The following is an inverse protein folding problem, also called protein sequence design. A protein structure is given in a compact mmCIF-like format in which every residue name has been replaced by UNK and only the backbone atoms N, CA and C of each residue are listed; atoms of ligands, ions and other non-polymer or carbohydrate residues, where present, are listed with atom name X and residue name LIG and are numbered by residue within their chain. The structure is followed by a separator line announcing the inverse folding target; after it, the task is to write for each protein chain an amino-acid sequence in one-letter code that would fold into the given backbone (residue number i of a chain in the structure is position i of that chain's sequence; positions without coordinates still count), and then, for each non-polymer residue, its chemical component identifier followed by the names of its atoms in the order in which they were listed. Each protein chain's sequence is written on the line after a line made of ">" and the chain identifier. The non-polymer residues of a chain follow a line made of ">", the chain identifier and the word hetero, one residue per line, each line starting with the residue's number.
data_IF_113111127560
#
_entry.id   IF_113111127560
#
_cell.length_a   1.000
_cell.length_b   1.000
_cell.length_c   1.000
_cell.angle_alpha   90.00
_cell.angle_beta   90.00
_cell.angle_gamma   90.00
#
_symmetry.space_group_name_H-M   'P 1'
#
loop_
_entity.id
_entity.type
_entity.pdbx_description
1 polymer ?
#
# COMPACT_ATOMS: atom_id res chain seq x y z
N UNK A 1 0.74 8.52 10.32
CA UNK A 1 0.38 8.00 9.47
C UNK A 1 1.18 7.39 8.53
N UNK A 2 0.68 5.60 9.07
CA UNK A 2 1.66 4.58 7.88
C UNK A 2 1.40 4.05 6.18
N UNK A 3 0.59 5.43 5.91
CA UNK A 3 0.56 5.31 3.97
C UNK A 3 1.18 5.00 3.46
N UNK A 4 1.06 4.21 2.31
CA UNK A 4 2.18 3.45 1.45
C UNK A 4 1.57 3.84 -0.30
N UNK A 5 0.50 4.81 0.01
CA UNK A 5 -0.11 5.15 -1.50
C UNK A 5 -1.63 5.70 -1.17
N UNK A 6 -1.84 5.93 -2.29
CA UNK A 6 -3.09 6.45 -2.47
C UNK A 6 -3.71 6.00 -4.11
N UNK A 7 -4.68 5.44 -3.97
CA UNK A 7 -5.08 5.38 -5.93
C UNK A 7 -6.49 5.94 -5.69
N UNK A 8 -7.27 6.55 -6.79
CA UNK A 8 -7.96 8.08 -6.58
C UNK A 8 -9.44 7.63 -6.86
N UNK A 9 -9.08 6.06 -7.98
CA UNK A 9 -10.63 5.63 -8.59
C UNK A 9 -10.70 4.40 -8.33
N UNK A 10 -11.72 3.53 -8.42
CA UNK A 10 -12.23 2.50 -8.83
C UNK A 10 -13.52 2.37 -9.03
N UNK A 11 -13.74 1.44 -9.80
CA UNK A 11 -14.88 0.67 -10.16
C UNK A 11 -15.01 -0.71 -9.47
N UNK A 12 -16.28 -1.30 -9.38
CA UNK A 12 -16.15 -2.34 -8.48
C UNK A 12 -17.27 -3.47 -9.45
N UNK A 13 -17.54 -4.70 -9.43
CA UNK A 13 -18.57 -5.54 -10.02
C UNK A 13 -19.74 -5.20 -9.14
N UNK A 14 -20.31 -4.54 -8.50
CA UNK A 14 -21.26 -4.30 -7.29
C UNK A 14 -22.12 -3.07 -8.03
N UNK A 15 -21.40 -2.25 -9.00
CA UNK A 15 -22.28 -1.31 -9.22
C UNK A 15 -21.99 -0.01 -8.27
N UNK A 16 -20.83 -0.36 -7.79
CA UNK A 16 -19.51 0.99 -6.86
C UNK A 16 -18.47 1.79 -7.65
N UNK A 17 -18.91 2.88 -8.08
CA UNK A 17 -18.09 3.84 -8.78
C UNK A 17 -17.70 5.12 -7.67
N UNK A 18 -16.35 4.75 -7.37
CA UNK A 18 -15.82 5.89 -6.66
C UNK A 18 -15.05 6.74 -7.73
N UNK A 19 -15.27 8.39 -7.76
CA UNK A 19 -14.18 9.28 -8.29
C UNK A 19 -13.65 9.64 -7.15
N UNK A 20 -12.51 10.16 -7.37
CA UNK A 20 -11.35 11.16 -6.42
C UNK A 20 -12.46 13.03 -6.49
N UNK A 21 -13.34 13.14 -6.32
CA UNK A 21 -13.69 14.32 -6.54
C UNK A 21 -13.87 15.49 -5.13
N UNK A 22 -13.38 14.43 -4.09
CA UNK A 22 -13.53 14.93 -2.77
C UNK A 22 -11.81 15.14 -2.45
N UNK A 23 -11.07 14.53 -2.96
CA UNK A 23 -9.47 14.74 -2.79
C UNK A 23 -9.31 13.78 -1.45
N UNK A 24 -10.88 12.80 -1.02
CA UNK A 24 -10.24 11.27 -0.37
C UNK A 24 -10.39 10.73 -1.09
N UNK A 25 -9.19 9.64 -0.59
CA UNK A 25 -8.46 8.25 -1.29
C UNK A 25 -8.64 7.40 -0.53
N UNK A 26 -8.36 6.28 -1.03
CA UNK A 26 -7.91 5.13 -0.70
C UNK A 26 -6.79 5.21 0.12
N UNK A 27 -6.21 4.83 1.41
CA UNK A 27 -4.97 4.72 1.63
C UNK A 27 -4.35 3.59 1.97
N UNK A 28 -3.48 2.75 1.24
CA UNK A 28 -2.90 1.59 1.87
C UNK A 28 -1.99 1.59 3.14
N UNK A 29 -2.35 1.54 4.46
CA UNK A 29 -1.63 1.30 5.76
C UNK A 29 -0.05 0.37 5.30
N UNK A 30 0.96 0.38 5.27
CA UNK A 30 2.38 -0.73 5.58
C UNK A 30 1.84 -1.52 6.29
N UNK A 31 1.76 -2.00 6.92
CA UNK A 31 0.83 -3.11 7.94
C UNK A 31 0.21 -3.67 7.22
N UNK A 32 -0.37 -3.31 6.28
CA UNK A 32 -0.95 -4.19 5.43
C UNK A 32 -0.25 -5.39 4.67
N UNK A 33 0.78 -5.14 4.39
CA UNK A 33 1.82 -5.36 3.82
C UNK A 33 2.58 -6.96 4.56
N UNK A 34 2.59 -6.70 5.82
CA UNK A 34 3.84 -7.47 7.10
C UNK A 34 2.69 -8.40 7.59
N UNK A 35 3.02 -10.14 7.28
CA UNK A 35 1.91 -10.71 7.94
C UNK A 35 2.67 -11.21 9.26
N UNK A 36 1.80 -11.64 10.26
CA UNK A 36 1.82 -11.49 11.53
C UNK A 36 1.89 -13.09 11.36
N UNK A 37 3.17 -13.17 12.67
CA UNK A 37 4.05 -14.06 13.09
C UNK A 37 5.23 -15.01 12.23
N UNK A 38 5.28 -14.05 11.01
CA UNK A 38 6.29 -14.09 10.06
C UNK A 38 7.53 -13.70 9.88
N UNK A 39 8.58 -13.36 10.51
CA UNK A 39 9.54 -12.51 10.13
C UNK A 39 10.13 -12.06 9.01
N UNK A 40 10.58 -11.13 8.03
CA UNK A 40 11.27 -11.04 7.09
C UNK A 40 10.51 -11.39 5.66
N UNK A 41 9.29 -11.66 5.79
CA UNK A 41 8.55 -11.73 4.58
C UNK A 41 7.59 -10.56 4.62
N UNK A 42 7.41 -10.02 2.92
CA UNK A 42 6.41 -8.78 2.59
C UNK A 42 5.83 -9.22 1.93
N UNK A 43 4.56 -9.19 1.58
CA UNK A 43 2.82 -9.81 0.68
C UNK A 43 2.83 -8.14 -0.26
N UNK A 44 2.77 -8.21 -1.56
CA UNK A 44 1.78 -7.65 -2.21
C UNK A 44 0.76 -7.66 -3.44
N UNK A 45 0.14 -6.59 -3.80
CA UNK A 45 -1.24 -7.09 -4.50
C UNK A 45 -2.46 -7.60 -3.80
N UNK A 46 -2.98 -8.31 -4.31
CA UNK A 46 -4.28 -9.06 -3.86
C UNK A 46 -4.41 -9.91 -2.33
N UNK A 47 -3.91 -8.96 -1.57
CA UNK A 47 -3.84 -10.07 0.06
C UNK A 47 -4.55 -9.46 0.80
N UNK A 48 -5.27 -8.33 1.05
CA UNK A 48 -6.04 -7.45 2.22
C UNK A 48 -7.42 -8.29 1.73
N UNK A 49 -8.19 -8.47 3.23
CA UNK A 49 -9.57 -8.65 3.26
C UNK A 49 -10.66 -7.51 3.83
N UNK A 50 -11.48 -7.54 2.90
CA UNK A 50 -11.95 -6.59 4.18
C UNK A 50 -13.93 -6.47 3.72
N UNK A 51 -14.95 -5.77 4.31
CA UNK A 51 -15.97 -5.38 3.51
C UNK A 51 -16.16 -5.58 2.27
N UNK A 52 -17.34 -5.80 1.88
CA UNK A 52 -17.20 -5.91 0.46
C UNK A 52 -17.15 -5.01 -0.68
N UNK A 53 -17.01 -3.54 0.28
CA UNK A 53 -16.10 -2.28 -0.72
C UNK A 53 -14.82 -2.56 -0.77
N UNK A 54 -14.72 -2.70 0.78
CA UNK A 54 -12.99 -2.30 0.94
C UNK A 54 -11.88 -3.85 0.18
N UNK A 55 -12.61 -4.84 0.18
CA UNK A 55 -12.54 -5.94 -0.50
C UNK A 55 -12.47 -5.61 -1.85
N UNK A 56 -13.48 -4.97 -2.46
CA UNK A 56 -13.59 -4.94 -4.19
C UNK A 56 -12.30 -4.13 -4.39
N UNK A 57 -12.62 -2.81 -3.53
CA UNK A 57 -11.50 -1.86 -4.20
C UNK A 57 -9.59 -2.54 -3.56
N UNK A 58 -9.48 -2.94 -2.86
CA UNK A 58 -8.23 -3.56 -2.79
C UNK A 58 -7.92 -4.78 -3.57
N UNK A 59 -8.24 -5.17 -4.28
CA UNK A 59 -8.47 -6.54 -5.34
C UNK A 59 -7.96 -5.65 -6.85
N UNK A 60 -8.33 -4.44 -6.74
CA UNK A 60 -8.34 -3.56 -8.13
C UNK A 60 -6.49 -3.32 -8.90
N UNK A 61 -5.98 -3.27 -10.03
CA UNK A 61 -4.42 -3.42 -10.41
C UNK A 61 -3.73 -2.13 -9.96
N UNK A 62 -4.82 -1.10 -9.74
CA UNK A 62 -3.87 0.28 -8.91
C UNK A 62 -3.18 0.21 -7.49
N UNK A 63 -4.71 -0.45 -6.58
CA UNK A 63 -3.89 -1.29 -5.50
C UNK A 63 -3.14 -2.51 -5.46
N UNK A 64 -2.59 -3.16 -6.66
CA UNK A 64 -1.64 -4.13 -6.59
C UNK A 64 -0.54 -3.31 -7.11
N UNK A 65 -0.41 -2.13 -8.06
CA UNK A 65 0.78 -1.34 -8.44
C UNK A 65 1.25 -0.67 -7.32
N UNK A 66 0.21 0.27 -6.46
CA UNK A 66 0.73 0.96 -4.98
C UNK A 66 1.48 -0.33 -3.89
N UNK A 67 0.72 -1.02 -3.59
CA UNK A 67 1.27 -2.16 -2.98
C UNK A 67 2.67 -2.84 -3.45
N UNK A 68 2.97 -2.97 -4.35
CA UNK A 68 3.82 -3.94 -4.90
C UNK A 68 5.00 -2.49 -4.90
N UNK A 69 4.86 -1.38 -5.75
CA UNK A 69 5.96 -0.76 -5.35
C UNK A 69 6.11 -0.04 -3.79
N UNK A 70 5.54 -0.09 -2.91
CA UNK A 70 5.73 0.04 -1.70
C UNK A 70 6.50 -1.06 -1.08
N UNK A 71 6.67 -2.71 -1.31
CA UNK A 71 6.82 -4.10 -1.01
C UNK A 71 8.14 -3.86 -1.59
N UNK A 72 8.58 -3.11 -2.88
CA UNK A 72 9.84 -3.63 -3.45
C UNK A 72 10.88 -2.71 -2.80
N UNK A 73 10.67 -0.78 -2.44
CA UNK A 73 11.01 -0.40 -1.35
C UNK A 73 11.45 -0.32 0.02
N UNK A 74 10.28 -1.05 0.16
CA UNK A 74 10.64 -1.26 1.58
C UNK A 74 11.67 -2.75 2.14
N UNK A 75 11.86 -3.62 1.17
CA UNK A 75 12.49 -5.15 0.71
C UNK A 75 14.05 -4.24 0.75
N UNK A 76 13.83 -2.93 -0.30
CA UNK A 76 15.48 -2.78 -0.64
C UNK A 76 15.81 -1.72 0.42
N UNK A 77 15.01 -1.09 1.18
CA UNK A 77 15.45 -0.29 2.19
C UNK A 77 16.07 -1.13 3.80
N UNK A 78 15.01 -1.95 3.79
CA UNK A 78 15.18 -3.13 4.93
C UNK A 78 16.69 -3.75 4.61
N UNK A 79 17.01 -4.13 3.87
CA UNK A 79 18.50 -4.32 3.19
C UNK A 79 19.65 -3.54 3.27
N UNK A 80 19.48 -2.14 2.98
CA UNK A 80 20.16 -1.18 3.13
C UNK A 80 20.28 -0.47 4.31
N UNK A 81 19.24 -0.57 5.31
CA UNK A 81 19.64 -0.23 6.49
C UNK A 81 19.70 -1.36 7.54
N UNK A 82 20.08 -2.35 7.40
CA UNK A 82 19.79 -3.46 8.39
C UNK A 82 18.75 -3.37 9.38
N UNK A 83 17.60 -3.09 8.91
CA UNK A 83 16.46 -3.33 10.02
C UNK A 83 15.38 -4.39 9.19
N UNK A 84 15.10 -4.79 9.93
CA UNK A 84 13.93 -6.01 9.61
C UNK A 84 12.72 -4.98 9.44
N UNK A 85 11.62 -5.67 8.59
CA UNK A 85 11.11 -5.14 7.42
C UNK A 85 9.40 -4.01 7.99
N UNK A 86 9.27 -4.95 9.71
CA UNK A 86 8.23 -4.09 10.65
C UNK A 86 8.93 -3.12 11.37
N UNK A 87 10.14 -2.39 11.35
CA UNK A 87 11.12 -1.65 12.08
C UNK A 87 11.16 -0.37 10.92
N UNK A 88 11.26 -0.52 9.69
CA UNK A 88 11.58 0.14 9.05
C UNK A 88 10.90 1.87 9.36
N UNK A 89 11.86 2.77 8.86
CA UNK A 89 11.84 4.45 9.36
C UNK A 89 10.16 4.55 8.12
N UNK A 90 9.33 4.85 8.77
CA UNK A 90 7.83 5.18 7.88
C UNK A 90 8.50 6.77 6.91
N UNK A 91 9.20 7.46 7.59
CA UNK A 91 9.39 8.61 7.09
C UNK A 91 10.33 8.47 6.03
N UNK A 92 11.58 7.47 6.26
CA UNK A 92 12.19 7.05 5.16
C UNK A 92 11.68 6.56 3.97
N UNK A 93 10.59 5.38 3.78
CA UNK A 93 9.75 4.94 3.16
C UNK A 93 8.98 5.63 2.31
N UNK A 94 8.51 6.60 2.81
CA UNK A 94 7.34 7.60 1.97
C UNK A 94 8.08 8.73 1.63
N UNK A 95 9.60 8.91 1.73
CA UNK A 95 10.66 9.54 1.09
C UNK A 95 11.01 9.34 0.07
N UNK A 96 11.15 8.14 0.00
CA UNK A 96 11.74 6.61 -1.01
C UNK A 96 10.73 7.04 -2.19
N UNK A 97 9.61 6.48 -1.46
CA UNK A 97 8.09 6.45 -2.69
C UNK A 97 7.95 7.67 -2.77
N UNK A 98 7.77 8.95 -2.59
CA UNK A 98 7.89 10.23 -3.12
C UNK A 98 8.49 10.46 -4.44
N UNK A 99 9.69 9.89 -3.79
CA UNK A 99 11.34 10.29 -4.40
C UNK A 99 10.67 9.51 -6.26
N UNK A 100 10.46 8.10 -6.02
CA UNK A 100 10.07 7.39 -7.13
C UNK A 100 8.59 7.94 -8.01
N UNK A 101 8.04 8.89 -7.34
CA UNK A 101 6.72 9.50 -7.89
C UNK A 101 5.23 8.88 -7.80
N UNK A 102 5.71 7.90 -6.21
CA UNK A 102 4.46 7.23 -5.52
C UNK A 102 4.17 8.34 -5.26
N UNK A 103 2.22 8.69 -5.06
CA UNK A 103 1.37 9.54 -4.66
C UNK A 103 0.97 8.92 -3.43
N UNK A 104 1.63 9.93 -2.18
CA UNK A 104 1.13 9.62 -1.18
C UNK A 104 0.22 11.01 -0.78
N UNK A 105 -0.66 10.86 0.12
CA UNK A 105 -1.42 11.87 1.55
C UNK A 105 -0.89 12.00 2.67
#
# INVERSE_FOLDING_TARGET
>A
DDSVGIFPAFIDGYGILILPTTGRYFHLPYRTLLPKGVDNLICAGRITGGDRVSHAATRNMMCCAVTGQAAGTAAALSIKHDKPLDHLSMSMLQAELKQQGARLH
#
